data_IF_589987454339
#
_entry.id   IF_589987454339
#
_cell.length_a   1.000
_cell.length_b   1.000
_cell.length_c   1.000
_cell.angle_alpha   90.00
_cell.angle_beta   90.00
_cell.angle_gamma   90.00
#
_symmetry.space_group_name_H-M   'P 1'
#
loop_
_entity.id
_entity.type
_entity.pdbx_description
1 polymer ?
#
# COMPACT_ATOMS: atom_id res chain seq x y z
N UNK A 1 -6.04 -18.37 31.73
CA UNK A 1 -6.15 -17.37 30.31
C UNK A 1 -5.37 -18.56 29.39
N UNK A 2 -5.67 -18.46 28.50
CA UNK A 2 -5.61 -18.99 27.48
C UNK A 2 -4.05 -18.27 26.50
N UNK A 3 -2.91 -18.48 26.49
CA UNK A 3 -1.86 -17.41 25.80
C UNK A 3 -2.19 -17.65 24.56
N UNK A 4 -1.64 -16.32 23.89
CA UNK A 4 -1.87 -16.71 22.27
C UNK A 4 -0.59 -16.74 21.73
N UNK A 5 -0.48 -17.80 20.79
CA UNK A 5 1.20 -18.32 19.97
C UNK A 5 1.04 -16.85 19.18
N UNK A 6 2.61 -16.75 19.30
CA UNK A 6 2.92 -16.56 18.29
C UNK A 6 4.11 -16.65 17.53
N UNK A 7 4.03 -17.11 16.41
CA UNK A 7 5.19 -17.70 15.57
C UNK A 7 6.65 -16.92 14.91
N UNK A 8 7.30 -17.26 14.92
CA UNK A 8 8.72 -16.63 13.70
C UNK A 8 7.96 -16.16 12.94
N UNK A 9 7.06 -16.80 11.84
CA UNK A 9 7.00 -16.39 10.49
C UNK A 9 6.03 -14.70 11.12
N UNK A 10 4.84 -14.56 12.23
CA UNK A 10 4.47 -13.52 12.57
C UNK A 10 5.22 -12.25 12.85
N UNK A 11 6.18 -12.78 13.23
CA UNK A 11 7.72 -11.75 13.86
C UNK A 11 8.11 -11.29 12.73
N UNK A 12 8.37 -11.86 11.18
CA UNK A 12 8.76 -11.41 10.32
C UNK A 12 7.44 -10.70 10.14
N UNK A 13 6.18 -11.30 9.51
CA UNK A 13 5.44 -10.35 9.42
C UNK A 13 5.23 -8.60 9.80
N UNK A 14 5.44 -8.80 10.90
CA UNK A 14 5.72 -7.43 11.88
C UNK A 14 6.10 -6.63 11.25
N UNK A 15 7.70 -7.02 10.83
CA UNK A 15 8.59 -5.79 10.14
C UNK A 15 8.42 -5.38 8.71
N UNK A 16 7.09 -5.64 8.31
CA UNK A 16 6.55 -5.54 7.44
C UNK A 16 5.15 -4.10 7.60
N UNK A 17 4.98 -4.73 9.23
CA UNK A 17 3.97 -3.18 9.20
C UNK A 17 4.61 -2.21 9.33
N UNK A 18 3.89 -1.31 8.41
CA UNK A 18 3.96 0.39 8.61
C UNK A 18 5.72 0.40 8.79
N UNK A 19 5.97 0.37 7.75
CA UNK A 19 7.39 1.03 7.15
C UNK A 19 7.52 2.53 6.59
N UNK A 20 6.09 3.09 6.35
CA UNK A 20 5.71 4.31 5.76
C UNK A 20 5.07 5.09 6.24
N UNK A 21 4.24 6.20 6.99
CA UNK A 21 3.59 6.83 7.38
C UNK A 21 3.78 8.02 6.49
N UNK A 22 3.25 8.88 5.22
CA UNK A 22 3.22 10.07 4.39
C UNK A 22 2.20 10.70 4.09
N UNK A 23 2.35 11.68 4.19
CA UNK A 23 1.12 13.08 3.61
C UNK A 23 0.47 12.36 2.24
N UNK A 24 -0.97 12.66 2.48
CA UNK A 24 -1.41 12.43 1.16
C UNK A 24 -1.34 13.03 -0.15
N UNK A 25 -0.87 13.72 -0.19
CA UNK A 25 -0.16 15.02 -1.17
C UNK A 25 1.74 14.37 -1.98
N UNK A 26 1.77 13.19 -1.30
CA UNK A 26 3.63 12.32 -1.78
C UNK A 26 3.07 11.13 -2.50
N UNK A 27 3.64 10.90 -4.00
CA UNK A 27 3.46 9.90 -5.06
C UNK A 27 4.23 9.10 -4.56
N UNK A 28 3.85 8.14 -4.83
CA UNK A 28 4.53 6.65 -4.32
C UNK A 28 5.22 6.24 -6.03
N UNK A 29 6.53 6.44 -6.29
CA UNK A 29 6.71 6.25 -7.45
C UNK A 29 8.32 5.67 -7.36
N UNK A 30 8.77 5.36 -6.60
CA UNK A 30 10.13 4.93 -6.74
C UNK A 30 10.49 3.30 -7.47
N UNK A 31 11.22 3.54 -8.32
CA UNK A 31 11.45 2.39 -9.61
C UNK A 31 12.04 1.22 -8.60
N UNK A 32 12.74 1.40 -7.70
CA UNK A 32 13.14 0.30 -7.05
C UNK A 32 12.79 -0.34 -5.71
N UNK A 33 11.26 -0.16 -5.60
CA UNK A 33 10.12 -0.37 -4.84
C UNK A 33 8.47 -0.85 -5.09
N UNK A 34 8.40 -1.97 -4.77
CA UNK A 34 7.24 -2.08 -4.96
C UNK A 34 5.64 -1.90 -3.56
N UNK A 35 5.45 -1.07 -3.39
CA UNK A 35 4.40 -0.27 -2.30
C UNK A 35 3.30 -1.50 -1.75
N UNK A 36 3.30 -1.79 -0.64
CA UNK A 36 1.68 -2.48 -0.08
C UNK A 36 1.58 -1.63 0.90
N UNK A 37 -0.02 -0.67 0.49
CA UNK A 37 -0.53 0.46 1.20
C UNK A 37 -1.58 -0.53 1.86
N UNK A 38 -1.26 -0.32 3.58
CA UNK A 38 -2.30 -0.83 4.17
C UNK A 38 -3.17 -0.03 5.11
N UNK A 39 -3.60 1.26 5.21
CA UNK A 39 -3.92 2.22 5.58
C UNK A 39 -3.62 3.56 4.58
N UNK A 40 -5.50 3.99 4.62
CA UNK A 40 -5.54 5.47 4.07
C UNK A 40 -6.44 5.82 5.31
N UNK A 41 -5.84 7.40 6.04
CA UNK A 41 -6.01 8.34 6.97
C UNK A 41 -7.36 9.80 5.96
N UNK A 42 -8.15 9.79 6.20
CA UNK A 42 -9.36 10.30 5.33
C UNK A 42 -10.19 11.40 6.49
N UNK A 43 -10.67 12.42 6.19
CA UNK A 43 -11.61 13.17 6.63
C UNK A 43 -12.85 13.08 5.75
N UNK A 44 -12.87 13.13 4.79
CA UNK A 44 -13.61 12.57 3.68
C UNK A 44 -13.94 11.82 2.18
N UNK A 45 -14.05 12.17 1.62
CA UNK A 45 -14.04 11.08 0.21
C UNK A 45 -12.48 11.49 -0.44
N UNK A 46 -12.02 9.68 -0.84
CA UNK A 46 -11.03 10.08 -1.15
C UNK A 46 -11.11 8.98 -2.51
N UNK A 47 -9.98 9.04 -3.21
CA UNK A 47 -9.30 8.52 -4.35
C UNK A 47 -7.76 8.54 -4.83
N UNK A 48 -7.61 6.77 -4.59
CA UNK A 48 -6.35 6.34 -5.60
C UNK A 48 -6.28 6.01 -6.84
N UNK A 49 -4.99 6.93 -7.58
CA UNK A 49 -5.11 6.50 -9.01
C UNK A 49 -3.80 5.37 -8.78
N UNK A 50 -3.53 4.20 -8.98
CA UNK A 50 -3.21 3.62 -8.60
C UNK A 50 -2.69 2.66 -10.30
N UNK A 51 -1.25 2.28 -10.52
CA UNK A 51 -0.76 1.38 -11.12
C UNK A 51 -0.12 -0.25 -10.32
N UNK A 52 -0.44 -0.86 -10.60
CA UNK A 52 -0.47 -2.30 -9.74
C UNK A 52 0.63 -3.49 -10.69
N UNK A 53 0.68 -4.29 -10.37
CA UNK A 53 2.01 -5.40 -11.10
C UNK A 53 1.31 -6.35 -11.43
N UNK A 54 0.28 -6.23 -12.41
CA UNK A 54 -0.75 -7.20 -13.16
C UNK A 54 0.18 -7.27 -14.23
N UNK A 55 0.31 -8.69 -15.31
CA UNK A 55 0.76 -8.85 -16.21
C UNK A 55 0.26 -8.71 -17.40
N UNK A 56 -0.98 -8.10 -17.24
CA UNK A 56 -1.65 -7.47 -18.25
C UNK A 56 -1.56 -5.85 -18.20
N UNK A 57 -0.85 -5.29 -19.06
CA UNK A 57 -0.71 -3.64 -18.76
C UNK A 57 -2.12 -3.18 -18.70
N UNK A 58 -3.03 -3.52 -19.25
CA UNK A 58 -4.05 -2.73 -19.58
C UNK A 58 -4.93 -3.06 -18.09
N UNK A 59 -4.59 -3.95 -16.93
CA UNK A 59 -5.02 -3.90 -16.12
C UNK A 59 -4.46 -3.60 -14.75
N UNK A 60 -2.79 -3.02 -15.53
CA UNK A 60 -2.07 -2.20 -14.62
C UNK A 60 -2.76 -0.77 -14.02
N UNK A 61 -3.25 -0.22 -14.64
CA UNK A 61 -3.62 1.24 -13.72
C UNK A 61 -5.35 0.96 -13.66
N UNK A 62 -5.65 1.73 -12.40
CA UNK A 62 -6.71 1.49 -11.88
C UNK A 62 -7.09 2.37 -10.74
N UNK A 63 -8.27 2.14 -10.65
CA UNK A 63 -8.50 3.81 -9.10
C UNK A 63 -9.39 3.00 -8.38
N UNK A 64 -9.19 3.51 -7.63
CA UNK A 64 -10.02 2.85 -5.84
C UNK A 64 -10.82 4.47 -5.03
N UNK A 65 -11.87 4.16 -5.01
CA UNK A 65 -12.27 5.26 -4.40
C UNK A 65 -13.21 5.00 -2.58
N UNK A 66 -13.22 5.71 -1.32
CA UNK A 66 -13.56 5.46 -0.03
C UNK A 66 -14.00 6.80 0.11
N UNK A 67 -14.52 6.50 1.71
CA UNK A 67 -14.67 7.63 2.25
C UNK A 67 -14.24 7.35 3.91
N UNK A 68 -13.51 8.13 4.41
CA UNK A 68 -13.04 8.17 5.87
C UNK A 68 -11.91 7.50 5.73
N UNK A 69 -11.93 6.99 7.09
CA UNK A 69 -10.05 6.46 7.34
C UNK A 69 -11.02 4.59 7.21
N UNK A 70 -9.60 3.99 6.08
CA UNK A 70 -10.08 2.93 5.56
C UNK A 70 -8.45 2.03 5.96
N UNK A 71 -8.64 0.80 6.54
CA UNK A 71 -7.62 -0.45 6.64
C UNK A 71 -8.19 -1.19 5.71
N UNK A 72 -6.99 -1.33 4.66
CA UNK A 72 -6.88 -2.67 4.21
C UNK A 72 -6.82 -4.11 4.55
N UNK A 73 -7.93 -5.00 4.39
CA UNK A 73 -7.68 -6.41 5.29
C UNK A 73 -6.51 -7.02 4.11
N UNK A 74 -6.23 -7.16 3.53
CA UNK A 74 -5.27 -7.47 2.07
C UNK A 74 -4.64 -6.58 1.60
N UNK A 75 -3.36 -5.78 1.95
CA UNK A 75 -2.37 -4.62 1.22
C UNK A 75 -2.83 -4.37 0.16
N UNK A 76 -3.06 -2.77 -0.82
CA UNK A 76 -2.53 -2.94 -1.88
C UNK A 76 -1.61 -2.61 -2.52
N UNK A 77 -0.97 -3.79 -3.41
CA UNK A 77 0.06 -4.00 -4.25
C UNK A 77 0.31 -3.03 -5.27
N UNK A 78 0.83 -1.73 -5.19
CA UNK A 78 1.38 -1.32 -6.59
C UNK A 78 3.01 -0.71 -6.60
N UNK A 79 2.91 -0.41 -8.13
CA UNK A 79 4.12 0.07 -8.28
C UNK A 79 3.94 1.31 -8.21
N UNK A 80 3.06 2.38 -8.67
CA UNK A 80 2.85 3.68 -8.32
C UNK A 80 1.45 3.94 -7.85
N UNK A 81 1.35 5.19 -7.10
CA UNK A 81 0.14 5.27 -6.28
C UNK A 81 0.07 6.87 -6.14
N UNK A 82 -0.89 7.71 -6.63
CA UNK A 82 -1.53 9.13 -6.50
C UNK A 82 -2.56 9.21 -5.81
N UNK A 83 -3.03 10.02 -4.76
CA UNK A 83 -4.29 10.47 -3.78
C UNK A 83 -4.46 11.70 -4.41
N UNK A 84 -5.97 11.26 -3.93
CA UNK A 84 -6.68 12.70 -3.61
C UNK A 84 -7.87 12.61 -2.44
N UNK A 85 -7.64 13.86 -2.08
CA UNK A 85 -8.90 13.77 -0.23
C UNK A 85 -7.89 12.66 0.52
N UNK A 86 -7.66 12.20 0.27
CA UNK A 86 -6.29 11.67 1.35
C UNK A 86 -5.40 12.49 2.83
N UNK A 87 -5.69 12.55 3.22
CA UNK A 87 -4.54 12.93 4.41
C UNK A 87 -3.52 12.07 4.55
N UNK A 88 -3.27 11.45 4.69
CA UNK A 88 -1.85 10.48 5.38
C UNK A 88 -2.63 9.40 4.09
N UNK A 89 -1.61 8.45 3.81
CA UNK A 89 -1.52 6.85 4.06
C UNK A 89 0.10 6.42 4.77
N UNK A 90 -0.87 4.88 5.09
CA UNK A 90 0.70 3.94 5.75
C UNK A 90 1.07 3.02 4.74
N UNK A 91 1.78 2.22 4.76
CA UNK A 91 2.28 1.04 4.39
C UNK A 91 3.65 0.51 4.37
N UNK A 92 4.24 -0.35 3.54
CA UNK A 92 5.02 -0.96 3.72
C UNK A 92 6.14 -1.07 2.17
N UNK A 93 7.02 -1.01 1.93
CA UNK A 93 7.68 -1.53 0.61
C UNK A 93 8.95 -2.78 0.51
N UNK A 94 8.72 -3.06 -0.50
CA UNK A 94 9.96 -4.31 -0.53
C UNK A 94 10.33 -3.81 -1.96
N UNK A 95 12.29 -4.22 -1.73
CA UNK A 95 12.52 -3.99 -3.21
C UNK A 95 12.36 -4.52 -4.58
N UNK A 96 12.22 -4.35 -5.47
CA UNK A 96 11.19 -4.50 -6.33
C UNK A 96 13.19 -4.67 -7.50
N UNK A 97 12.90 -5.33 -8.11
CA UNK A 97 14.18 -5.71 -9.45
C UNK A 97 13.63 -5.17 -10.47
N UNK A 98 13.91 -4.83 -11.57
CA UNK A 98 13.83 -4.32 -12.46
C UNK A 98 13.21 -6.04 -13.58
N UNK A 99 12.51 -6.50 -14.05
CA UNK A 99 12.38 -7.44 -15.05
C UNK A 99 13.00 -6.79 -16.47
N UNK A 100 14.27 -6.86 -16.48
CA UNK A 100 14.89 -7.43 -18.29
C UNK A 100 14.03 -8.18 -18.99
N UNK A 101 13.36 -7.27 -19.92
CA UNK A 101 12.85 -8.19 -21.25
C UNK A 101 13.77 -8.10 -22.25
#
# INVERSE_FOLDING_TARGET
>A
MSRKSITLQDIGRIQYQNQFTVPGSEVLNDPGRLYYITNIHAIGGWTISAKGNNADQKLTNYSRSGTGDFQFFLPLCVSEASFSGVTEVSGFWVNASPMSH
#
